data_IF_605880285891
#
_entry.id   IF_605880285891
#
_cell.length_a   1.000
_cell.length_b   1.000
_cell.length_c   1.000
_cell.angle_alpha   90.00
_cell.angle_beta   90.00
_cell.angle_gamma   90.00
#
_symmetry.space_group_name_H-M   'P 1'
#
loop_
_entity.id
_entity.type
_entity.pdbx_description
1 polymer ?
#
# COMPACT_ATOMS: atom_id res chain seq x y z
N UNK A 1 -44.00 -19.72 -4.94
CA UNK A 1 -42.52 -19.50 -4.34
C UNK A 1 -41.44 -20.35 -3.48
N UNK A 2 -40.97 -21.24 -4.24
CA UNK A 2 -40.45 -22.52 -4.27
C UNK A 2 -38.66 -22.15 -3.55
N UNK A 3 -38.93 -21.85 -2.42
CA UNK A 3 -37.54 -22.53 -1.27
C UNK A 3 -37.50 -23.84 -1.86
N UNK A 4 -36.63 -24.16 -2.54
CA UNK A 4 -36.21 -25.42 -1.99
C UNK A 4 -34.99 -25.61 -1.50
N UNK A 5 -35.76 -26.54 -0.26
CA UNK A 5 -35.06 -26.89 0.88
C UNK A 5 -34.82 -28.14 0.36
N UNK A 6 -33.85 -28.60 -0.78
CA UNK A 6 -33.52 -29.72 -1.24
C UNK A 6 -32.95 -30.62 0.42
N UNK A 7 -33.61 -31.95 0.34
CA UNK A 7 -33.37 -33.39 1.35
C UNK A 7 -31.91 -33.49 1.24
N UNK A 8 -30.97 -32.96 2.62
CA UNK A 8 -30.30 -33.70 3.20
C UNK A 8 -30.74 -33.30 5.00
N UNK A 9 -31.04 -33.64 5.47
CA UNK A 9 -30.59 -33.49 6.96
C UNK A 9 -28.93 -33.56 6.79
N UNK A 10 -27.96 -32.74 7.36
CA UNK A 10 -26.87 -33.43 7.49
C UNK A 10 -27.04 -33.26 8.64
N UNK A 11 -26.35 -34.94 9.03
CA UNK A 11 -26.52 -34.92 11.06
C UNK A 11 -25.79 -34.36 11.59
N UNK A 12 -26.95 -34.16 12.50
CA UNK A 12 -26.05 -32.93 13.38
C UNK A 12 -24.81 -33.22 13.37
N UNK A 13 -23.77 -34.27 13.76
CA UNK A 13 -22.78 -34.22 13.59
C UNK A 13 -21.72 -33.55 12.40
N UNK A 14 -22.14 -33.94 11.24
CA UNK A 14 -22.10 -33.32 10.50
C UNK A 14 -21.97 -31.74 9.90
N UNK A 15 -22.82 -31.00 10.65
CA UNK A 15 -22.72 -29.57 10.50
C UNK A 15 -22.10 -28.71 11.37
N UNK A 16 -21.93 -29.94 12.63
CA UNK A 16 -21.03 -29.46 13.72
C UNK A 16 -19.69 -29.78 13.01
N UNK A 17 -19.22 -30.72 12.26
CA UNK A 17 -17.48 -31.01 11.58
C UNK A 17 -17.88 -29.39 10.84
N UNK A 18 -18.65 -29.12 9.39
CA UNK A 18 -18.69 -28.09 8.82
C UNK A 18 -18.31 -27.00 9.47
N UNK A 19 -19.36 -26.18 10.59
CA UNK A 19 -19.02 -25.26 11.44
C UNK A 19 -17.71 -25.51 11.94
N UNK A 20 -16.83 -26.17 12.69
CA UNK A 20 -15.52 -26.25 13.09
C UNK A 20 -14.42 -26.79 11.97
N UNK A 21 -14.55 -26.64 10.84
CA UNK A 21 -13.82 -26.24 9.84
C UNK A 21 -13.64 -25.01 9.12
N UNK A 22 -15.09 -24.42 9.03
CA UNK A 22 -14.66 -23.31 8.58
C UNK A 22 -14.60 -22.22 9.79
N UNK A 23 -14.33 -22.33 10.73
CA UNK A 23 -13.67 -21.74 12.41
C UNK A 23 -12.52 -21.82 12.19
N UNK A 24 -11.71 -23.24 12.39
CA UNK A 24 -10.21 -23.38 11.64
C UNK A 24 -9.89 -23.00 10.41
N UNK A 25 -10.28 -22.81 9.45
CA UNK A 25 -9.91 -22.44 7.81
C UNK A 25 -9.73 -21.04 8.50
N UNK A 26 -11.09 -19.93 8.40
CA UNK A 26 -10.61 -18.82 9.23
C UNK A 26 -9.73 -18.36 10.24
N UNK A 27 -9.53 -18.83 11.31
CA UNK A 27 -7.73 -18.68 12.37
C UNK A 27 -6.97 -19.17 11.23
N UNK A 28 -6.78 -20.01 10.73
CA UNK A 28 -5.79 -21.07 9.51
C UNK A 28 -5.32 -19.53 8.75
N UNK A 29 -6.08 -18.72 7.76
CA UNK A 29 -5.64 -17.74 7.18
C UNK A 29 -5.34 -16.56 8.14
N UNK A 30 -5.83 -16.19 9.20
CA UNK A 30 -5.83 -15.12 10.11
C UNK A 30 -4.53 -15.55 10.63
N UNK A 31 -4.57 -16.66 11.13
CA UNK A 31 -2.88 -17.09 11.62
C UNK A 31 -1.59 -16.85 10.69
N UNK A 32 -2.00 -17.82 9.47
CA UNK A 32 -1.09 -17.43 8.41
C UNK A 32 -0.75 -16.06 7.83
N UNK A 33 -1.59 -15.54 8.19
CA UNK A 33 -1.34 -13.77 7.64
C UNK A 33 -0.70 -13.01 8.72
N UNK A 34 -1.01 -13.33 9.88
CA UNK A 34 -0.29 -12.82 11.33
C UNK A 34 1.59 -13.39 11.24
N UNK A 35 1.82 -14.68 10.84
CA UNK A 35 2.74 -14.88 10.77
C UNK A 35 3.67 -14.39 9.38
N UNK A 36 3.01 -14.28 8.70
CA UNK A 36 3.66 -13.55 7.22
C UNK A 36 4.22 -12.12 7.92
N UNK A 37 3.47 -11.26 8.38
CA UNK A 37 3.47 -9.87 9.10
C UNK A 37 4.53 -10.48 10.07
N UNK A 38 4.65 -11.48 11.20
CA UNK A 38 5.25 -11.51 12.32
C UNK A 38 6.90 -11.45 11.96
N UNK A 39 6.95 -12.58 11.09
CA UNK A 39 8.30 -12.75 10.10
C UNK A 39 9.03 -11.27 9.42
N UNK A 40 7.94 -10.77 8.49
CA UNK A 40 8.77 -9.33 7.73
C UNK A 40 9.19 -8.79 8.93
N UNK A 41 8.25 -8.24 10.94
CA UNK A 41 8.68 -7.71 11.49
C UNK A 41 9.69 -7.87 12.27
N UNK A 42 10.23 -9.50 12.29
CA UNK A 42 11.13 -9.86 13.17
C UNK A 42 12.63 -9.64 12.32
N UNK A 43 12.47 -9.86 10.85
CA UNK A 43 13.37 -9.96 10.23
C UNK A 43 13.86 -8.35 10.31
N UNK A 44 12.77 -7.16 10.17
CA UNK A 44 13.13 -5.75 10.61
C UNK A 44 13.38 -5.57 11.24
N UNK A 45 13.40 -6.00 12.44
CA UNK A 45 13.67 -5.90 14.30
C UNK A 45 15.54 -6.40 14.63
N UNK A 46 15.78 -7.44 13.97
CA UNK A 46 16.96 -8.36 13.86
C UNK A 46 17.51 -7.19 12.90
N UNK A 47 17.75 -6.73 12.49
CA UNK A 47 18.50 -5.62 11.33
C UNK A 47 18.52 -4.53 12.04
N UNK A 48 17.60 -3.78 13.05
CA UNK A 48 17.28 -2.58 13.30
C UNK A 48 18.56 -2.82 14.58
N UNK A 49 19.82 -2.28 15.03
CA UNK A 49 20.25 -1.72 16.15
C UNK A 49 19.42 -1.35 17.24
N UNK A 50 19.58 -1.16 18.05
CA UNK A 50 18.37 -1.41 19.56
C UNK A 50 18.08 0.30 19.81
N UNK A 51 17.20 0.67 19.39
CA UNK A 51 16.45 2.02 19.51
C UNK A 51 15.14 1.88 20.21
N UNK A 52 14.89 1.67 21.43
CA UNK A 52 13.97 2.58 22.37
C UNK A 52 12.51 1.87 22.06
N UNK A 53 12.31 0.63 22.80
CA UNK A 53 11.85 1.38 24.01
C UNK A 53 11.24 2.59 24.59
N UNK A 54 10.25 2.87 23.98
CA UNK A 54 8.94 3.78 24.72
C UNK A 54 8.78 4.41 23.61
N UNK A 55 6.96 4.68 23.10
CA UNK A 55 6.24 5.36 23.41
C UNK A 55 5.09 4.32 23.82
N UNK A 56 4.65 3.76 25.00
CA UNK A 56 3.22 4.12 25.39
C UNK A 56 3.04 5.03 25.85
N UNK A 57 1.89 6.17 26.02
CA UNK A 57 1.63 6.90 26.60
C UNK A 57 1.71 8.28 25.64
N UNK A 58 1.18 8.96 24.89
CA UNK A 58 0.08 10.33 24.99
C UNK A 58 -0.65 10.57 24.12
N UNK A 59 -2.09 10.22 23.92
CA UNK A 59 -2.68 10.66 23.81
C UNK A 59 -3.18 12.42 23.42
N UNK A 60 -2.83 12.71 22.98
CA UNK A 60 -3.57 14.58 23.06
C UNK A 60 -4.56 14.68 22.08
N UNK A 61 -5.69 14.71 22.66
CA UNK A 61 -6.70 15.99 22.42
C UNK A 61 -6.40 16.86 21.74
N UNK A 62 -6.53 17.07 20.62
CA UNK A 62 -6.71 18.27 19.88
C UNK A 62 -7.22 18.33 18.90
N UNK A 63 -8.99 18.66 19.06
CA UNK A 63 -9.53 19.39 18.04
C UNK A 63 -10.04 20.55 18.27
N UNK A 64 -9.09 21.52 17.20
CA UNK A 64 -10.27 22.91 17.07
C UNK A 64 -10.66 23.12 15.84
N UNK A 65 -11.86 23.70 15.55
CA UNK A 65 -12.70 23.84 14.56
C UNK A 65 -12.30 24.60 13.38
N UNK A 66 -12.85 23.79 12.28
CA UNK A 66 -13.31 25.01 11.16
C UNK A 66 -13.10 26.35 11.17
N UNK A 67 -12.20 27.01 10.00
CA UNK A 67 -12.57 28.43 9.61
C UNK A 67 -11.61 28.81 8.69
N UNK A 68 -12.53 28.88 7.08
CA UNK A 68 -11.71 29.85 6.79
C UNK A 68 -10.35 29.96 6.12
N UNK A 69 -10.56 29.06 4.40
CA UNK A 69 -10.40 29.71 3.27
C UNK A 69 -8.89 30.83 3.11
N UNK A 70 -7.81 29.92 2.34
CA UNK A 70 -6.62 30.55 1.22
C UNK A 70 -6.74 29.85 0.51
N UNK A 71 -7.63 29.74 -0.54
CA UNK A 71 -6.71 28.88 -2.22
C UNK A 71 -5.72 30.63 -2.67
N UNK A 72 -4.46 29.76 -2.78
CA UNK A 72 -3.64 29.77 -3.53
C UNK A 72 -3.27 28.85 -4.63
N UNK A 73 -4.44 28.89 -5.43
CA UNK A 73 -3.77 28.27 -6.99
C UNK A 73 -1.91 28.88 -7.23
N UNK A 74 -1.57 27.85 -8.23
CA UNK A 74 -0.09 28.00 -8.62
C UNK A 74 0.91 27.92 -7.37
N UNK A 75 1.31 26.71 -7.09
CA UNK A 75 2.86 26.26 -7.36
C UNK A 75 2.55 24.69 -7.85
N UNK A 76 2.41 24.19 -8.32
CA UNK A 76 2.65 22.53 -8.40
C UNK A 76 4.15 22.31 -8.26
N UNK A 77 4.38 22.58 -6.79
CA UNK A 77 5.49 21.43 -6.71
C UNK A 77 6.20 20.56 -7.75
N UNK A 78 6.80 20.73 -8.74
CA UNK A 78 7.51 19.68 -9.63
C UNK A 78 8.01 19.07 -8.47
N UNK A 79 8.05 17.53 -8.60
CA UNK A 79 8.90 16.79 -7.64
C UNK A 79 10.34 17.23 -7.86
N UNK A 80 11.28 18.65 -7.26
CA UNK A 80 12.25 18.22 -7.54
C UNK A 80 13.57 17.31 -6.47
N UNK A 81 12.90 15.73 -6.72
CA UNK A 81 13.39 14.71 -6.56
C UNK A 81 14.71 14.67 -7.81
N UNK A 82 15.65 13.89 -6.55
CA UNK A 82 17.19 13.39 -7.33
C UNK A 82 16.67 12.40 -8.29
N UNK A 83 16.48 13.61 -9.76
CA UNK A 83 16.52 12.83 -11.06
C UNK A 83 17.83 12.90 -11.21
N UNK A 84 18.43 11.40 -12.21
CA UNK A 84 20.06 10.77 -12.61
C UNK A 84 19.49 10.67 -13.59
N UNK A 85 19.94 11.72 -14.24
CA UNK A 85 20.26 11.89 -15.85
C UNK A 85 21.95 11.10 -16.14
N UNK A 86 21.62 10.44 -17.37
CA UNK A 86 23.10 9.78 -17.47
C UNK A 86 22.84 9.62 -19.34
N UNK A 87 23.56 10.91 -19.96
CA UNK A 87 23.52 11.56 -21.31
C UNK A 87 22.58 11.82 -21.97
N UNK A 88 21.50 11.76 -21.04
CA UNK A 88 20.15 13.00 -21.61
C UNK A 88 20.13 14.06 -20.70
N UNK A 89 19.18 15.13 -21.55
CA UNK A 89 19.26 16.65 -21.70
C UNK A 89 17.97 16.95 -20.85
N UNK A 90 17.72 17.72 -20.09
CA UNK A 90 16.50 17.98 -19.16
C UNK A 90 15.48 18.33 -19.91
N UNK A 91 15.50 18.65 -20.70
CA UNK A 91 14.51 18.78 -21.68
C UNK A 91 13.80 17.66 -22.49
N UNK A 92 14.60 16.68 -22.91
CA UNK A 92 14.57 15.15 -23.43
C UNK A 92 13.79 14.66 -22.21
N UNK A 93 14.34 14.67 -21.07
CA UNK A 93 13.93 13.67 -19.59
C UNK A 93 12.46 14.69 -19.59
N UNK A 94 12.04 15.59 -19.46
CA UNK A 94 10.94 16.01 -19.46
C UNK A 94 9.68 15.92 -20.19
N UNK A 95 10.24 15.89 -21.77
CA UNK A 95 9.46 15.04 -22.61
C UNK A 95 9.34 13.53 -22.46
N UNK A 96 9.88 12.84 -21.61
CA UNK A 96 9.84 11.41 -21.70
C UNK A 96 8.66 11.15 -20.51
N UNK A 97 8.72 12.49 -19.16
CA UNK A 97 8.34 12.47 -18.19
C UNK A 97 6.54 12.67 -18.82
N UNK A 98 6.04 13.33 -19.57
CA UNK A 98 5.05 14.01 -20.00
C UNK A 98 4.16 12.36 -20.81
N UNK A 99 4.77 12.03 -21.56
CA UNK A 99 4.52 10.52 -22.64
C UNK A 99 4.20 9.54 -21.56
N UNK A 100 5.04 8.90 -20.50
CA UNK A 100 4.77 8.11 -19.58
C UNK A 100 3.66 8.45 -18.77
N UNK A 101 3.88 9.92 -18.18
CA UNK A 101 2.35 10.05 -17.57
C UNK A 101 1.21 9.83 -18.30
N UNK A 102 0.92 10.50 -19.30
CA UNK A 102 0.14 10.05 -20.36
C UNK A 102 -0.26 8.39 -20.56
N UNK A 103 0.70 8.20 -21.24
CA UNK A 103 0.45 6.39 -21.33
C UNK A 103 0.19 5.79 -20.45
N UNK A 104 0.21 6.38 -18.94
CA UNK A 104 0.06 5.30 -17.82
C UNK A 104 -1.03 5.75 -16.91
N UNK A 105 -1.57 7.05 -17.45
CA UNK A 105 -2.70 7.86 -16.54
C UNK A 105 -2.33 8.26 -15.63
N UNK A 106 -0.87 7.92 -15.07
CA UNK A 106 -0.72 8.15 -13.78
C UNK A 106 -0.16 10.12 -13.74
N UNK A 107 -0.75 10.78 -12.96
CA UNK A 107 -0.78 12.13 -12.90
C UNK A 107 0.94 12.50 -12.53
N UNK A 108 1.97 13.94 -12.94
CA UNK A 108 3.31 14.03 -13.00
C UNK A 108 3.52 14.42 -11.24
N UNK A 109 2.46 14.57 -10.40
CA UNK A 109 2.69 14.59 -9.18
C UNK A 109 2.79 13.47 -8.49
N UNK A 110 2.22 11.99 -9.00
CA UNK A 110 2.43 10.80 -8.03
C UNK A 110 3.84 9.96 -9.13
N UNK A 111 4.21 10.28 -10.49
CA UNK A 111 5.00 9.48 -11.27
C UNK A 111 6.10 9.95 -10.62
N UNK A 112 7.23 8.86 -10.03
CA UNK A 112 8.89 8.98 -9.67
C UNK A 112 9.50 8.72 -10.48
N UNK A 113 10.31 9.48 -11.18
CA UNK A 113 11.52 8.75 -12.27
C UNK A 113 12.66 8.72 -11.29
N UNK A 114 13.53 7.30 -11.37
CA UNK A 114 14.72 7.20 -10.69
C UNK A 114 16.24 7.39 -11.50
N UNK A 115 15.77 7.22 -12.99
CA UNK A 115 17.02 7.57 -13.66
C UNK A 115 16.74 7.45 -15.30
N UNK A 116 17.19 8.30 -15.96
CA UNK A 116 16.87 7.86 -17.50
C UNK A 116 18.07 8.00 -18.39
N UNK A 117 18.59 7.31 -18.82
CA UNK A 117 19.82 6.61 -19.42
C UNK A 117 19.62 6.29 -21.01
N UNK A 118 20.54 7.40 -21.69
CA UNK A 118 20.88 6.81 -23.13
C UNK A 118 21.40 5.78 -23.92
N UNK A 119 20.65 4.88 -24.33
CA UNK A 119 21.11 3.29 -24.54
C UNK A 119 21.53 3.74 -25.71
N UNK A 120 22.78 3.49 -26.15
CA UNK A 120 23.64 3.41 -27.50
C UNK A 120 23.40 1.42 -27.94
N UNK A 121 22.51 1.85 -29.26
CA UNK A 121 22.36 0.72 -29.90
C UNK A 121 23.82 0.30 -30.60
N UNK A 122 23.61 -1.23 -30.79
CA UNK A 122 25.30 -1.88 -30.78
C UNK A 122 24.80 -2.59 -32.07
#
# INVERSE_FOLDING_TARGET
MNIVLSNDVLSLSEAFLDAFTVILVVFGVLFIMFVLISLSGKVFSSMAPDKKAALTAKAPAAAPAVAAAAEPVKEEEFSSGTLKLKGCDEKTAAMIMAIVSDNTGIPLSELVFKSITLVEEK
#
